data_IF_516328680079
#
_entry.id   IF_516328680079
#
_cell.length_a   1.000
_cell.length_b   1.000
_cell.length_c   1.000
_cell.angle_alpha   90.00
_cell.angle_beta   90.00
_cell.angle_gamma   90.00
#
_symmetry.space_group_name_H-M   'P 1'
#
loop_
_entity.id
_entity.type
_entity.pdbx_description
1 polymer ?
#
# COMPACT_ATOMS: atom_id res chain seq x y z
N UNK A 1 46.16 -9.30 30.03
CA UNK A 1 45.64 -8.34 29.06
C UNK A 1 45.70 -8.73 27.82
N UNK A 2 44.37 -9.47 27.60
CA UNK A 2 44.22 -9.76 26.08
C UNK A 2 43.05 -8.91 25.48
N UNK A 3 44.10 -8.57 24.18
CA UNK A 3 43.69 -7.40 23.38
C UNK A 3 42.22 -8.39 22.18
N UNK A 4 40.87 -7.51 22.56
CA UNK A 4 39.68 -8.50 21.76
C UNK A 4 39.94 -7.67 20.39
N UNK A 5 40.18 -7.98 19.53
CA UNK A 5 40.29 -7.70 18.28
C UNK A 5 38.71 -7.83 17.80
N UNK A 6 37.70 -6.45 17.40
CA UNK A 6 36.56 -6.56 17.32
C UNK A 6 36.81 -6.75 15.40
N UNK A 7 36.89 -7.64 15.15
CA UNK A 7 36.47 -7.68 13.77
C UNK A 7 35.23 -7.24 13.03
N UNK A 8 35.27 -6.10 12.78
CA UNK A 8 34.24 -4.90 11.80
C UNK A 8 33.94 -5.88 10.35
N UNK A 9 32.79 -6.67 10.21
CA UNK A 9 32.44 -7.15 9.01
C UNK A 9 32.55 -6.31 7.65
N UNK A 10 33.97 -6.13 6.77
CA UNK A 10 33.34 -5.58 5.63
C UNK A 10 32.86 -6.35 4.71
N UNK A 11 31.79 -6.01 4.67
CA UNK A 11 30.70 -6.26 3.74
C UNK A 11 29.54 -5.22 3.22
N UNK A 12 30.33 -4.15 2.77
CA UNK A 12 29.61 -2.60 2.38
C UNK A 12 30.87 -2.50 0.92
N UNK A 13 31.17 -2.84 0.48
CA UNK A 13 32.08 -1.81 -0.96
C UNK A 13 32.36 -3.03 -2.07
N UNK A 14 30.60 -2.68 -2.47
CA UNK A 14 30.85 -3.10 -4.17
C UNK A 14 28.95 -2.27 -4.71
N UNK A 15 28.86 -1.11 -4.42
CA UNK A 15 28.47 -0.56 -4.81
C UNK A 15 28.60 1.14 -5.66
N UNK A 16 30.07 1.27 -5.73
CA UNK A 16 30.43 2.74 -5.72
C UNK A 16 31.40 3.07 -7.26
N UNK A 17 30.30 2.31 -8.35
CA UNK A 17 31.38 2.40 -9.87
C UNK A 17 30.30 3.95 -10.34
N UNK A 18 29.35 4.77 -10.07
CA UNK A 18 28.81 5.81 -10.44
C UNK A 18 28.73 6.75 -10.06
N UNK A 19 29.13 7.08 -8.23
CA UNK A 19 28.79 8.36 -7.66
C UNK A 19 27.77 8.99 -7.39
N UNK A 20 26.72 8.36 -7.25
CA UNK A 20 25.14 8.65 -6.92
C UNK A 20 24.80 7.98 -5.58
N UNK A 21 24.23 8.60 -4.55
CA UNK A 21 23.49 8.05 -3.44
C UNK A 21 22.58 6.55 -4.00
N UNK A 22 22.74 5.76 -3.82
CA UNK A 22 21.32 5.14 -3.34
C UNK A 22 20.20 5.78 -2.65
N UNK A 23 19.23 5.13 -4.15
CA UNK A 23 17.87 5.43 -3.49
C UNK A 23 16.85 4.73 -2.41
N UNK A 24 16.72 5.28 -1.24
CA UNK A 24 15.89 4.78 -0.51
C UNK A 24 14.50 4.31 -0.45
N UNK A 25 14.15 3.51 -0.76
CA UNK A 25 12.87 2.89 -1.07
C UNK A 25 12.06 2.19 0.11
N UNK A 26 10.58 2.41 0.37
CA UNK A 26 9.68 1.27 1.39
C UNK A 26 8.96 0.71 0.44
N UNK A 27 9.34 -0.65 0.60
CA UNK A 27 8.64 -1.78 -0.13
C UNK A 27 7.24 -2.04 0.39
N UNK A 28 6.19 -1.80 0.06
CA UNK A 28 4.80 -2.35 1.10
C UNK A 28 4.11 -3.68 0.56
N UNK A 29 3.84 -4.41 1.19
CA UNK A 29 3.19 -5.73 0.78
C UNK A 29 1.98 -5.63 0.56
N UNK A 30 1.55 -5.80 -1.01
CA UNK A 30 0.10 -5.62 -1.48
C UNK A 30 -1.06 -6.47 -0.81
N UNK A 31 -1.97 -6.27 -0.34
CA UNK A 31 -3.06 -6.91 -0.10
C UNK A 31 -2.34 -7.82 0.78
N UNK A 32 -1.04 -8.11 1.21
CA UNK A 32 -0.50 -9.22 2.16
C UNK A 32 0.10 -9.89 1.68
N UNK A 33 0.70 -10.87 2.32
CA UNK A 33 1.65 -12.21 1.31
C UNK A 33 0.22 -13.13 0.58
N UNK A 34 0.36 -12.93 -0.13
CA UNK A 34 -0.94 -13.87 -0.60
C UNK A 34 -0.48 -14.67 -1.69
N UNK A 35 -1.01 -16.09 -2.26
CA UNK A 35 -0.73 -16.75 -3.05
C UNK A 35 -1.64 -17.71 -3.44
N UNK A 36 -1.55 -18.94 -4.35
CA UNK A 36 -2.86 -19.53 -5.44
C UNK A 36 -3.55 -19.92 -4.20
N UNK A 37 -2.76 -20.94 -3.12
CA UNK A 37 -3.38 -20.97 -1.93
C UNK A 37 -3.47 -20.20 -0.66
N UNK A 38 -3.56 -18.80 -0.18
CA UNK A 38 -3.96 -18.19 0.29
C UNK A 38 -4.36 -16.87 -0.25
N UNK A 39 -5.97 -16.96 -0.41
CA UNK A 39 -6.56 -15.32 -0.66
C UNK A 39 -5.74 -13.87 -0.52
N UNK A 40 -5.38 -13.67 -1.42
CA UNK A 40 -5.21 -11.60 -0.73
C UNK A 40 -6.30 -11.22 -0.11
N UNK A 41 -5.55 -10.21 0.95
CA UNK A 41 -7.02 -9.69 1.77
C UNK A 41 -7.43 -9.56 2.90
N UNK A 42 -6.76 -11.29 3.07
CA UNK A 42 -7.28 -11.88 3.92
C UNK A 42 -6.54 -11.74 5.28
N UNK A 43 -7.08 -12.18 6.82
CA UNK A 43 -6.16 -11.77 8.05
C UNK A 43 -4.82 -12.47 7.58
N UNK A 44 -4.92 -13.89 6.95
CA UNK A 44 -3.52 -14.54 7.37
C UNK A 44 -3.02 -14.24 6.06
N UNK A 45 -3.15 -13.40 5.22
CA UNK A 45 -2.25 -13.10 4.18
C UNK A 45 -1.42 -12.18 4.42
N UNK A 46 -2.32 -10.88 5.68
CA UNK A 46 -2.02 -9.64 6.26
C UNK A 46 -0.83 -10.10 7.56
N UNK A 47 -1.50 -10.99 8.12
CA UNK A 47 -0.41 -11.68 9.53
C UNK A 47 0.68 -12.19 8.73
N UNK A 48 0.78 -13.36 7.31
CA UNK A 48 1.56 -13.87 6.74
C UNK A 48 3.25 -12.74 6.00
N UNK A 49 2.74 -11.28 6.14
CA UNK A 49 3.08 -10.34 5.15
C UNK A 49 4.05 -10.14 6.44
N UNK A 50 3.50 -9.28 7.77
CA UNK A 50 4.22 -9.07 8.70
C UNK A 50 5.16 -10.08 9.55
N UNK A 51 4.62 -11.19 9.75
CA UNK A 51 5.43 -12.52 9.99
C UNK A 51 6.93 -12.77 9.57
N UNK A 52 6.66 -12.18 8.04
CA UNK A 52 7.63 -12.30 7.23
C UNK A 52 8.98 -11.25 7.15
N UNK A 53 8.69 -9.87 7.85
CA UNK A 53 8.82 -8.89 8.20
C UNK A 53 8.91 -7.80 7.69
N UNK A 54 7.79 -7.97 7.03
CA UNK A 54 7.07 -6.51 6.05
C UNK A 54 6.38 -6.04 7.35
N UNK A 55 7.38 -4.47 7.38
CA UNK A 55 6.40 -3.20 8.00
C UNK A 55 5.18 -3.00 7.68
N UNK A 56 4.96 -2.50 6.63
CA UNK A 56 4.22 -2.04 5.94
C UNK A 56 3.95 -2.88 4.93
N UNK A 57 2.12 -3.07 5.09
CA UNK A 57 1.24 -3.78 4.46
C UNK A 57 -0.09 -3.06 4.07
N UNK A 58 -0.25 -3.27 2.67
CA UNK A 58 -1.71 -2.61 2.40
C UNK A 58 -2.84 -3.78 2.06
N UNK A 59 -4.14 -2.68 2.34
CA UNK A 59 -5.26 -3.76 2.48
C UNK A 59 -6.37 -2.90 1.99
N UNK A 60 -7.32 -3.50 1.31
CA UNK A 60 -8.61 -2.62 0.73
C UNK A 60 -9.69 -2.56 1.43
N UNK A 61 -10.35 -1.29 1.68
CA UNK A 61 -11.81 -1.38 2.29
C UNK A 61 -12.89 -0.89 1.44
N UNK A 62 -14.25 -1.74 1.59
CA UNK A 62 -15.55 -1.06 1.04
C UNK A 62 -16.19 -1.31 2.55
N UNK A 63 -16.98 0.10 2.10
CA UNK A 63 -18.05 -0.03 3.16
C UNK A 63 -19.68 -0.45 2.68
N UNK A 64 -20.11 -1.35 3.33
CA UNK A 64 -21.27 -1.93 2.95
C UNK A 64 -22.47 -0.74 3.46
N UNK A 65 -24.06 -1.55 2.68
CA UNK A 65 -25.21 -0.71 3.07
C UNK A 65 -25.02 -0.73 4.54
N UNK A 66 -24.74 -2.20 4.87
CA UNK A 66 -25.06 -2.94 6.67
C UNK A 66 -24.21 -1.87 7.68
N UNK A 67 -23.30 -0.45 7.25
CA UNK A 67 -22.27 0.03 7.90
C UNK A 67 -21.06 -0.89 8.38
N UNK A 68 -20.85 -2.03 7.53
CA UNK A 68 -19.49 -2.75 7.86
C UNK A 68 -18.38 -2.11 6.84
N UNK A 69 -17.37 -1.94 7.48
CA UNK A 69 -15.91 -1.95 6.51
C UNK A 69 -15.58 -3.30 6.10
N UNK A 70 -15.42 -3.79 5.32
CA UNK A 70 -15.10 -5.15 4.57
C UNK A 70 -13.90 -4.92 4.28
N UNK A 71 -12.80 -6.32 4.23
CA UNK A 71 -11.32 -6.15 3.44
C UNK A 71 -11.24 -6.73 2.13
N UNK A 72 -11.11 -6.51 0.75
CA UNK A 72 -11.76 -7.19 -0.31
C UNK A 72 -11.52 -5.84 -1.37
N UNK A 73 -11.02 -6.21 -2.93
CA UNK A 73 -10.73 -5.49 -3.42
C UNK A 73 -11.71 -5.16 -4.37
N UNK A 74 -12.35 -6.01 -4.78
CA UNK A 74 -13.16 -5.62 -6.12
C UNK A 74 -14.56 -6.73 -6.23
N UNK A 75 -15.68 -6.38 -6.67
CA UNK A 75 -16.60 -7.11 -6.65
C UNK A 75 -16.65 -8.46 -7.62
N UNK A 76 -15.26 -7.92 -8.44
CA UNK A 76 -15.03 -9.26 -9.58
C UNK A 76 -14.02 -10.11 -8.86
N UNK A 77 -13.58 -10.09 -7.39
CA UNK A 77 -12.93 -11.05 -6.59
C UNK A 77 -14.26 -12.07 -6.01
N UNK A 78 -14.94 -11.63 -5.65
CA UNK A 78 -15.99 -12.40 -5.01
C UNK A 78 -16.34 -13.25 -5.97
N UNK A 79 -16.64 -12.78 -7.47
CA UNK A 79 -16.68 -14.01 -8.98
C UNK A 79 -16.09 -14.66 -8.86
N UNK A 80 -14.38 -14.58 -8.78
CA UNK A 80 -13.46 -15.02 -8.83
C UNK A 80 -13.05 -16.10 -7.80
N UNK A 81 -13.46 -15.77 -6.28
CA UNK A 81 -13.11 -17.10 -5.25
C UNK A 81 -14.54 -16.96 -4.66
N UNK A 82 -15.33 -17.10 -5.47
CA UNK A 82 -16.46 -17.50 -5.25
C UNK A 82 -17.94 -18.02 -5.62
N UNK A 83 -19.23 -18.55 -5.35
CA UNK A 83 -19.81 -18.34 -6.55
C UNK A 83 -21.26 -17.04 -5.92
N UNK A 84 -20.99 -16.19 -5.27
CA UNK A 84 -21.16 -14.55 -4.81
C UNK A 84 -21.11 -13.38 -5.21
N UNK A 85 -22.42 -13.54 -6.17
CA UNK A 85 -22.43 -12.39 -7.26
C UNK A 85 -23.00 -11.09 -6.96
N UNK A 86 -23.12 -10.51 -5.42
CA UNK A 86 -23.38 -9.41 -4.89
C UNK A 86 -22.20 -8.20 -5.51
N UNK A 87 -23.09 -7.55 -5.48
CA UNK A 87 -21.97 -6.28 -5.15
C UNK A 87 -21.45 -5.96 -3.62
N UNK A 88 -20.52 -5.35 -3.75
CA UNK A 88 -19.65 -5.12 -2.16
C UNK A 88 -20.28 -4.60 -0.88
N UNK A 89 -20.63 -3.27 -1.64
CA UNK A 89 -21.94 -2.55 -1.00
C UNK A 89 -23.36 -3.20 -0.64
N UNK A 90 -23.78 -4.73 -0.93
CA UNK A 90 -24.90 -4.71 -0.61
C UNK A 90 -24.55 -6.13 -0.20
N UNK A 91 -23.26 -6.68 0.11
CA UNK A 91 -23.37 -7.55 1.03
C UNK A 91 -23.65 -7.65 2.83
N UNK A 92 -24.81 -7.95 2.86
CA UNK A 92 -24.93 -7.94 4.65
C UNK A 92 -23.86 -9.08 5.63
N UNK A 93 -24.26 -8.68 6.61
CA UNK A 93 -23.14 -8.94 8.16
C UNK A 93 -23.41 -10.86 7.85
N UNK A 94 -24.41 -11.63 7.63
CA UNK A 94 -24.53 -12.76 6.94
C UNK A 94 -23.71 -13.48 5.77
N UNK A 95 -23.60 -12.33 4.62
CA UNK A 95 -22.73 -12.93 3.76
C UNK A 95 -21.24 -12.65 3.97
N UNK A 96 -21.06 -11.56 4.85
CA UNK A 96 -19.58 -11.31 5.12
C UNK A 96 -19.11 -12.87 6.14
N UNK A 97 -19.81 -13.24 7.12
CA UNK A 97 -19.70 -14.08 7.70
C UNK A 97 -19.71 -15.78 7.59
N UNK A 98 -20.43 -16.00 6.04
CA UNK A 98 -20.23 -17.01 5.69
C UNK A 98 -19.50 -17.33 4.17
N UNK A 99 -19.38 -16.32 3.59
CA UNK A 99 -18.75 -16.23 2.43
C UNK A 99 -17.38 -16.68 2.71
N UNK A 100 -16.47 -17.73 1.54
CA UNK A 100 -15.54 -18.24 1.35
C UNK A 100 -14.64 -17.78 0.55
N UNK A 101 -13.75 -17.05 0.97
CA UNK A 101 -12.78 -16.65 -0.37
C UNK A 101 -11.86 -18.00 -0.81
N UNK A 102 -11.77 -19.28 -0.32
CA UNK A 102 -11.35 -20.15 -0.58
C UNK A 102 -12.14 -21.22 -1.76
N UNK A 103 -13.12 -21.02 -1.71
CA UNK A 103 -14.31 -21.70 -2.14
C UNK A 103 -13.72 -22.28 -3.51
N UNK A 104 -13.68 -21.88 -4.69
CA UNK A 104 -13.55 -22.18 -5.75
C UNK A 104 -11.83 -22.48 -6.20
N UNK A 105 -11.18 -22.13 -5.34
CA UNK A 105 -10.01 -23.24 -5.44
C UNK A 105 -9.99 -24.52 -4.64
N UNK A 106 -11.06 -24.68 -4.18
CA UNK A 106 -11.18 -25.97 -3.71
C UNK A 106 -10.41 -26.02 -2.32
N UNK A 107 -10.08 -24.95 -1.24
CA UNK A 107 -9.41 -24.79 -0.50
C UNK A 107 -9.52 -25.21 1.00
N UNK A 108 -8.82 -26.17 1.56
CA UNK A 108 -9.45 -27.05 2.58
C UNK A 108 -9.68 -26.06 3.38
N UNK A 109 -9.04 -24.94 3.60
CA UNK A 109 -9.26 -23.85 5.34
C UNK A 109 -10.05 -22.71 4.19
N UNK A 110 -10.92 -22.71 5.52
CA UNK A 110 -12.06 -21.84 5.34
C UNK A 110 -11.48 -20.10 5.51
N UNK A 111 -11.26 -19.27 4.46
CA UNK A 111 -10.46 -17.79 4.42
C UNK A 111 -12.67 -16.68 4.17
N UNK A 112 -12.40 -15.83 5.48
CA UNK A 112 -13.58 -14.79 5.44
C UNK A 112 -13.37 -13.77 5.33
N UNK A 113 -14.22 -13.09 4.37
CA UNK A 113 -13.96 -11.22 4.03
C UNK A 113 -13.52 -10.85 5.43
N UNK A 114 -12.50 -10.55 5.78
CA UNK A 114 -12.45 -9.48 6.86
C UNK A 114 -13.15 -8.32 7.05
N UNK A 115 -13.28 -8.23 8.49
CA UNK A 115 -13.71 -6.87 8.75
C UNK A 115 -12.96 -5.91 8.89
N UNK A 116 -13.22 -4.40 9.48
CA UNK A 116 -11.67 -3.48 9.61
C UNK A 116 -11.42 -4.14 10.87
N UNK A 117 -11.78 -4.03 12.12
CA UNK A 117 -11.87 -4.49 13.35
C UNK A 117 -10.71 -5.91 13.14
N UNK A 118 -10.96 -6.76 12.68
CA UNK A 118 -9.92 -8.61 12.68
C UNK A 118 -8.57 -7.65 11.94
N UNK A 119 -8.67 -6.96 10.44
CA UNK A 119 -7.72 -6.73 10.17
C UNK A 119 -6.41 -6.00 11.03
N UNK A 120 -7.25 -4.98 11.71
CA UNK A 120 -6.52 -3.82 12.92
C UNK A 120 -6.24 -4.59 13.96
N UNK A 121 -6.37 -5.72 13.94
CA UNK A 121 -6.30 -6.43 15.43
C UNK A 121 -4.56 -7.25 15.32
N UNK A 122 -4.60 -7.61 13.83
CA UNK A 122 -3.37 -8.32 13.58
C UNK A 122 -2.20 -7.51 13.10
N UNK A 123 -2.74 -5.63 13.54
CA UNK A 123 -1.25 -4.95 13.07
C UNK A 123 -0.40 -4.74 13.94
N UNK A 124 0.77 -4.96 13.73
CA UNK A 124 2.07 -4.93 14.90
C UNK A 124 2.31 -3.33 15.46
N UNK A 125 1.77 -2.44 16.70
CA UNK A 125 2.54 -1.83 16.72
C UNK A 125 3.46 -1.05 16.46
N UNK A 126 4.47 -1.91 15.97
CA UNK A 126 5.79 -1.30 15.15
C UNK A 126 5.79 -0.79 14.05
N UNK A 127 4.62 -1.45 13.28
CA UNK A 127 4.13 -1.50 11.81
C UNK A 127 2.97 -0.46 10.96
N UNK A 128 3.06 -0.53 10.01
CA UNK A 128 2.14 0.66 9.25
C UNK A 128 1.55 -0.29 8.50
N UNK A 129 -0.02 0.13 8.54
CA UNK A 129 -1.49 -0.47 7.07
C UNK A 129 -1.44 0.52 6.73
N UNK A 130 -1.19 0.22 5.36
CA UNK A 130 -1.80 1.14 4.45
C UNK A 130 -3.43 0.65 3.84
N UNK A 131 -4.03 1.40 4.69
CA UNK A 131 -5.54 1.47 4.23
C UNK A 131 -6.10 2.00 2.85
N UNK A 132 -6.39 1.53 1.70
CA UNK A 132 -6.99 1.67 0.77
C UNK A 132 -8.51 2.14 0.60
N UNK A 133 -8.95 3.28 0.84
CA UNK A 133 -10.66 3.42 1.07
C UNK A 133 -11.29 3.64 -0.21
N UNK A 134 -11.94 2.50 -0.97
CA UNK A 134 -12.58 2.27 -1.87
C UNK A 134 -13.91 2.63 -2.38
N UNK A 135 -13.79 4.09 -2.89
CA UNK A 135 -15.36 4.76 -2.90
C UNK A 135 -14.92 6.13 -1.26
N UNK A 136 -16.17 6.54 -1.45
CA UNK A 136 -16.32 7.37 -0.30
C UNK A 136 -17.75 7.04 0.68
N UNK A 137 -17.75 7.48 1.54
CA UNK A 137 -18.72 7.55 2.36
C UNK A 137 -18.86 8.63 3.70
N UNK A 138 -19.90 9.46 3.67
CA UNK A 138 -19.16 10.74 4.92
C UNK A 138 -19.27 9.96 6.49
N UNK A 139 -19.70 8.46 6.59
CA UNK A 139 -19.41 8.27 7.89
C UNK A 139 -17.77 7.38 7.97
N UNK A 140 -17.16 7.04 6.85
CA UNK A 140 -15.83 6.31 6.91
C UNK A 140 -15.18 6.95 7.64
N UNK A 141 -14.79 8.43 7.67
CA UNK A 141 -13.88 8.69 8.29
C UNK A 141 -13.72 8.61 10.41
N UNK A 142 -15.32 8.74 10.56
CA UNK A 142 -15.40 8.49 12.35
C UNK A 142 -15.45 6.99 12.36
N UNK A 143 -16.05 6.00 11.32
CA UNK A 143 -16.04 4.60 11.94
C UNK A 143 -14.45 4.10 11.57
N UNK A 144 -13.34 4.43 11.48
CA UNK A 144 -12.40 4.03 10.73
C UNK A 144 -11.67 4.64 11.95
N UNK A 145 -11.26 5.57 12.20
CA UNK A 145 -10.68 6.46 13.52
C UNK A 145 -11.36 5.71 14.70
N UNK A 146 -12.63 5.63 15.06
CA UNK A 146 -12.66 4.80 16.19
C UNK A 146 -12.54 3.30 16.54
N UNK A 147 -12.31 2.77 15.18
CA UNK A 147 -11.96 1.47 14.85
C UNK A 147 -10.26 1.12 15.11
N UNK A 148 -9.10 2.25 14.55
CA UNK A 148 -8.47 2.06 15.25
C UNK A 148 -7.86 2.26 16.48
N UNK A 149 -8.39 3.41 17.21
CA UNK A 149 -8.39 3.78 18.62
C UNK A 149 -8.71 2.00 18.96
N UNK A 150 -9.85 1.88 19.07
CA UNK A 150 -10.84 0.87 19.76
C UNK A 150 -9.48 -0.35 19.80
N UNK A 151 -8.85 -0.38 18.54
CA UNK A 151 -7.27 -1.75 18.70
C UNK A 151 -6.22 -0.96 19.11
N UNK A 152 -5.80 0.12 19.63
CA UNK A 152 -4.69 0.11 20.49
C UNK A 152 -4.16 0.78 19.81
N UNK A 153 -4.04 1.54 18.47
CA UNK A 153 -3.54 1.18 17.32
C UNK A 153 -3.53 3.41 17.54
N UNK A 154 -2.19 3.66 16.59
CA UNK A 154 -1.87 5.08 16.79
C UNK A 154 -2.40 5.50 14.87
N UNK A 155 -2.39 6.98 14.59
CA UNK A 155 -2.58 7.26 13.91
C UNK A 155 -0.82 7.21 12.70
N UNK A 156 0.13 6.79 13.58
CA UNK A 156 1.57 6.74 13.06
C UNK A 156 1.49 5.11 12.42
N UNK A 157 0.61 4.12 12.93
CA UNK A 157 0.56 2.89 12.34
C UNK A 157 -0.25 2.89 11.34
N UNK A 158 -1.03 3.93 10.80
CA UNK A 158 -1.77 3.83 9.92
C UNK A 158 -1.71 4.65 8.65
N UNK A 159 -1.63 4.79 7.31
CA UNK A 159 -1.52 5.31 5.94
C UNK A 159 -2.76 5.25 5.14
N UNK A 160 -3.57 5.81 5.30
CA UNK A 160 -4.82 6.82 4.40
C UNK A 160 -4.17 6.50 2.63
N UNK A 161 -4.92 5.67 1.81
CA UNK A 161 -4.90 5.79 0.64
C UNK A 161 -6.62 5.72 0.10
N UNK A 162 -6.73 6.72 -1.25
CA UNK A 162 -7.42 6.42 -2.10
C UNK A 162 -7.65 7.26 -3.35
N UNK A 163 -8.29 6.50 -4.43
CA UNK A 163 -8.42 6.92 -5.81
C UNK A 163 -9.14 8.31 -5.46
N UNK A 164 -10.20 8.13 -4.30
CA UNK A 164 -11.50 9.27 -4.43
C UNK A 164 -10.62 10.17 -3.86
N UNK A 165 -10.03 11.41 -4.25
CA UNK A 165 -10.17 12.52 -3.69
C UNK A 165 -10.55 12.97 -2.45
N UNK A 166 -12.06 13.02 -2.81
CA UNK A 166 -12.84 13.88 -1.86
C UNK A 166 -12.85 12.78 -0.17
N UNK A 167 -12.74 11.47 -0.25
CA UNK A 167 -12.39 10.94 0.57
C UNK A 167 -11.10 10.95 1.34
N UNK A 168 -9.89 11.33 0.94
CA UNK A 168 -8.74 11.79 1.19
C UNK A 168 -8.65 13.33 2.15
N UNK A 169 -9.61 14.51 1.24
CA UNK A 169 -9.77 15.25 1.82
C UNK A 169 -10.76 15.43 3.34
N UNK A 170 -11.70 14.61 3.11
CA UNK A 170 -12.41 14.61 4.18
C UNK A 170 -11.99 13.84 5.49
N UNK A 171 -10.92 12.90 5.00
CA UNK A 171 -10.44 12.34 6.29
C UNK A 171 -9.08 13.40 6.81
N UNK A 172 -8.25 14.23 6.28
CA UNK A 172 -7.63 14.83 6.53
C UNK A 172 -8.21 16.19 7.12
N UNK A 173 -9.70 16.74 6.95
CA UNK A 173 -10.01 18.02 7.51
C UNK A 173 -10.73 17.44 9.17
N UNK A 174 -10.99 16.18 9.19
CA UNK A 174 -11.47 15.60 10.79
C UNK A 174 -10.45 15.23 11.43
N UNK A 175 -9.69 13.99 10.62
CA UNK A 175 -8.13 13.55 11.53
C UNK A 175 -6.94 14.06 10.83
N UNK A 176 -5.82 15.03 11.00
CA UNK A 176 -5.07 15.68 10.00
C UNK A 176 -3.87 15.12 10.28
N UNK A 177 -3.92 14.13 11.48
CA UNK A 177 -2.96 13.05 11.90
C UNK A 177 -2.33 12.13 10.81
N UNK A 178 -3.71 11.38 10.46
CA UNK A 178 -3.23 10.39 9.94
C UNK A 178 -2.52 11.03 8.56
N UNK A 179 -1.59 10.23 8.02
CA UNK A 179 -0.97 10.44 6.93
C UNK A 179 -1.80 9.99 5.51
N UNK A 180 -2.11 10.44 4.50
CA UNK A 180 -2.33 10.18 3.24
C UNK A 180 -2.07 10.34 1.90
N UNK A 181 -2.60 9.14 0.89
CA UNK A 181 -1.75 9.01 -0.02
C UNK A 181 -2.69 9.15 -1.30
N UNK A 182 -2.96 9.95 -2.14
CA UNK A 182 -3.42 9.93 -3.35
C UNK A 182 -2.96 9.21 -4.23
N UNK A 183 -4.15 7.92 -4.44
CA UNK A 183 -3.80 7.39 -5.59
C UNK A 183 -4.26 7.80 -7.05
N UNK A 184 -3.50 7.67 -8.28
CA UNK A 184 -3.55 8.10 -9.37
C UNK A 184 -3.47 7.34 -10.45
N UNK A 185 -4.36 6.63 -11.21
CA UNK A 185 -5.26 6.49 -12.29
C UNK A 185 -4.42 6.52 -13.49
N UNK A 186 -4.24 8.02 -13.96
CA UNK A 186 -4.31 8.32 -15.51
C UNK A 186 -2.60 8.18 -15.70
N UNK A 187 -2.62 8.09 -16.98
CA UNK A 187 -1.32 7.65 -17.68
C UNK A 187 -0.47 9.02 -17.58
N UNK A 188 1.01 8.60 -17.35
CA UNK A 188 2.03 10.48 -18.11
C UNK A 188 1.63 11.02 -19.12
N UNK A 189 0.95 11.79 -19.62
CA UNK A 189 1.01 12.34 -20.97
C UNK A 189 1.88 13.33 -21.24
N UNK A 190 2.21 14.78 -21.87
CA UNK A 190 2.36 15.93 -22.02
C UNK A 190 1.27 17.00 -21.91
N UNK A 191 0.38 16.25 -21.43
CA UNK A 191 -0.84 17.01 -20.83
C UNK A 191 -1.08 16.63 -19.36
N UNK A 192 -0.47 16.35 -18.56
CA UNK A 192 -0.03 15.58 -17.56
C UNK A 192 0.03 17.15 -16.86
N UNK A 193 -0.97 17.57 -15.88
CA UNK A 193 -0.73 19.02 -15.02
C UNK A 193 -0.02 18.33 -14.01
N UNK A 194 0.84 18.87 -13.59
CA UNK A 194 1.76 18.47 -12.29
C UNK A 194 1.41 19.42 -11.59
N UNK A 195 1.19 20.72 -12.09
CA UNK A 195 0.51 21.71 -11.26
C UNK A 195 -0.43 21.81 -10.38
N UNK A 196 -1.73 20.89 -11.27
CA UNK A 196 -2.99 21.06 -10.36
C UNK A 196 -2.69 19.75 -9.90
N UNK A 197 -1.91 18.75 -10.09
CA UNK A 197 -1.88 17.86 -9.38
C UNK A 197 -0.87 18.23 -7.75
N UNK A 198 -0.23 18.88 -7.61
CA UNK A 198 0.77 19.51 -6.13
C UNK A 198 -0.44 20.40 -5.66
N UNK A 199 -1.29 21.82 -6.41
CA UNK A 199 -2.26 22.40 -6.03
C UNK A 199 -3.23 21.59 -5.12
N UNK A 200 -3.77 20.55 -5.62
CA UNK A 200 -5.05 19.61 -5.36
C UNK A 200 -4.34 18.57 -4.12
N UNK A 201 -3.41 18.23 -3.89
CA UNK A 201 -2.31 17.96 -2.94
C UNK A 201 -2.29 18.77 -1.75
N UNK A 202 -2.08 19.92 -1.60
CA UNK A 202 -1.53 21.21 -0.58
C UNK A 202 -3.02 21.99 -0.35
N UNK A 203 -3.84 22.13 -1.48
CA UNK A 203 -5.13 22.38 -0.81
C UNK A 203 -6.14 21.92 -0.08
N UNK A 204 -5.64 20.05 0.28
CA UNK A 204 -6.27 19.27 1.04
C UNK A 204 -5.21 18.33 1.97
N UNK A 205 -4.17 18.76 1.66
CA UNK A 205 -2.71 18.77 2.71
C UNK A 205 -2.60 16.71 2.87
N UNK A 206 -2.86 16.61 1.36
CA UNK A 206 -2.93 15.39 1.71
C UNK A 206 -1.18 15.42 1.05
N UNK A 207 -0.49 13.90 2.09
CA UNK A 207 1.30 13.68 2.17
C UNK A 207 1.97 13.40 0.95
N UNK A 208 1.17 12.66 0.03
CA UNK A 208 1.42 11.48 -0.74
C UNK A 208 0.57 11.88 -2.37
N UNK A 209 1.90 11.48 -3.40
CA UNK A 209 0.71 11.26 -4.42
C UNK A 209 1.54 9.94 -5.21
N UNK A 210 0.84 9.09 -5.45
CA UNK A 210 1.07 7.65 -5.73
C UNK A 210 0.21 7.59 -7.25
N UNK A 211 1.17 7.20 -8.61
CA UNK A 211 0.27 6.89 -9.27
C UNK A 211 1.22 5.73 -9.72
N UNK A 212 0.61 4.84 -10.59
CA UNK A 212 0.91 3.69 -11.20
C UNK A 212 2.08 3.75 -11.68
N UNK A 213 2.99 2.98 -11.53
CA UNK A 213 4.08 2.82 -12.08
C UNK A 213 4.23 2.26 -13.43
N UNK A 214 3.15 1.42 -14.30
CA UNK A 214 3.27 0.67 -15.53
C UNK A 214 2.84 2.01 -16.78
N UNK A 215 1.90 2.89 -16.43
CA UNK A 215 1.30 3.90 -16.42
C UNK A 215 1.82 5.82 -16.31
N UNK A 216 2.37 5.50 -15.50
CA UNK A 216 3.55 6.47 -15.32
C UNK A 216 5.02 6.87 -16.09
N UNK A 217 5.42 5.61 -16.16
CA UNK A 217 6.80 5.31 -16.73
C UNK A 217 7.54 5.76 -15.97
N UNK A 218 8.83 6.05 -16.91
CA UNK A 218 9.86 7.12 -15.90
C UNK A 218 10.58 7.74 -17.59
N UNK A 219 9.74 8.23 -18.32
CA UNK A 219 10.40 9.40 -19.19
C UNK A 219 11.13 10.43 -18.85
N UNK A 220 11.96 11.74 -19.09
CA UNK A 220 12.29 12.11 -18.51
C UNK A 220 11.55 13.85 -18.04
N UNK A 221 9.86 13.84 -18.92
CA UNK A 221 8.97 14.30 -18.44
C UNK A 221 8.24 14.13 -17.35
N UNK A 222 7.93 12.45 -16.86
CA UNK A 222 7.72 11.86 -15.68
C UNK A 222 8.69 11.86 -14.61
N UNK A 223 9.99 12.03 -14.87
CA UNK A 223 10.39 12.57 -14.07
C UNK A 223 11.25 13.74 -13.80
N UNK A 224 10.71 14.56 -14.50
CA UNK A 224 10.76 16.05 -13.98
C UNK A 224 9.60 16.42 -13.05
N UNK A 225 8.44 15.80 -13.51
CA UNK A 225 6.90 15.70 -12.92
C UNK A 225 6.81 15.27 -11.55
N UNK A 226 7.74 13.79 -11.32
CA UNK A 226 8.73 13.24 -10.00
C UNK A 226 9.13 13.93 -9.18
N UNK A 227 9.98 15.15 -9.66
CA UNK A 227 11.10 16.08 -8.85
C UNK A 227 10.14 17.40 -8.35
N UNK A 228 9.15 17.91 -9.08
CA UNK A 228 8.65 18.94 -8.98
C UNK A 228 7.45 18.59 -7.81
N UNK A 229 7.09 17.16 -7.61
CA UNK A 229 5.95 17.24 -6.59
C UNK A 229 6.85 16.77 -5.43
N UNK A 230 7.92 16.24 -5.39
CA UNK A 230 8.92 16.26 -4.11
C UNK A 230 9.48 17.96 -3.54
N UNK A 231 9.89 18.62 -4.70
CA UNK A 231 9.91 20.12 -4.37
C UNK A 231 8.72 20.67 -3.56
N UNK A 232 8.00 20.37 -3.69
CA UNK A 232 6.72 20.81 -3.32
C UNK A 232 6.30 20.26 -1.97
N UNK A 233 7.05 19.51 -1.52
CA UNK A 233 7.15 18.56 0.02
C UNK A 233 5.90 17.85 -0.18
N UNK A 234 6.13 17.30 -1.07
CA UNK A 234 4.52 16.07 -1.39
C UNK A 234 5.50 15.10 -1.16
N UNK A 235 5.15 13.89 -0.83
CA UNK A 235 6.13 12.58 -0.87
C UNK A 235 5.68 12.02 -2.16
N UNK A 236 6.98 10.90 -3.09
CA UNK A 236 5.93 10.63 -4.36
C UNK A 236 6.54 9.22 -4.27
N UNK A 237 5.73 8.46 -4.43
CA UNK A 237 5.25 7.07 -4.34
C UNK A 237 4.65 6.50 -5.76
N UNK A 238 4.55 5.34 -6.04
CA UNK A 238 4.18 4.57 -6.85
C UNK A 238 3.61 3.26 -6.05
N UNK A 239 2.20 2.63 -7.40
CA UNK A 239 1.90 1.49 -6.72
C UNK A 239 1.72 0.55 -8.15
N UNK A 240 1.95 -0.79 -8.43
CA UNK A 240 1.36 -1.70 -9.31
C UNK A 240 2.84 -2.40 -9.27
N UNK A 241 4.13 -2.13 -8.79
CA UNK A 241 5.61 -2.60 -8.88
C UNK A 241 6.08 -3.52 -8.71
N UNK A 242 5.16 -4.76 -9.82
CA UNK A 242 5.62 -6.07 -9.93
C UNK A 242 6.44 -6.91 -10.47
N UNK A 243 7.34 -6.00 -11.37
CA UNK A 243 8.54 -6.83 -12.15
C UNK A 243 9.51 -6.11 -11.70
N UNK A 244 10.83 -6.52 -12.02
CA UNK A 244 12.30 -5.80 -11.84
C UNK A 244 12.68 -4.51 -12.79
N UNK A 245 12.05 -4.74 -13.76
CA UNK A 245 11.57 -3.22 -14.92
C UNK A 245 10.77 -2.21 -13.93
N UNK A 246 9.58 -2.68 -13.65
CA UNK A 246 9.05 -1.23 -12.87
C UNK A 246 9.90 -1.16 -11.34
N UNK A 247 10.81 -1.78 -11.14
CA UNK A 247 11.51 -1.48 -10.06
C UNK A 247 12.67 -0.58 -10.44
N UNK A 248 13.54 -0.71 -12.06
CA UNK A 248 13.85 0.30 -12.43
C UNK A 248 13.38 1.28 -12.40
N UNK A 249 12.44 1.72 -13.25
CA UNK A 249 11.31 2.72 -13.26
C UNK A 249 11.00 3.35 -11.64
N UNK A 250 10.81 2.84 -10.76
CA UNK A 250 10.64 3.25 -9.71
C UNK A 250 12.12 3.86 -9.10
N UNK A 251 13.28 3.47 -9.48
CA UNK A 251 14.75 4.25 -9.03
C UNK A 251 14.73 5.35 -10.30
N UNK A 252 14.26 5.55 -11.09
CA UNK A 252 14.58 6.25 -12.16
C UNK A 252 13.60 8.13 -11.64
N UNK A 253 12.55 7.31 -11.09
CA UNK A 253 11.83 8.30 -10.19
C UNK A 253 11.91 8.73 -8.91
N UNK A 254 13.05 8.06 -8.52
CA UNK A 254 13.53 8.45 -7.22
C UNK A 254 12.12 8.16 -6.24
N UNK A 255 11.57 7.10 -6.41
CA UNK A 255 10.48 6.79 -5.09
C UNK A 255 10.57 6.94 -4.04
N UNK A 256 9.94 7.55 -2.85
CA UNK A 256 9.80 7.00 -1.26
C UNK A 256 9.37 5.62 -0.99
N UNK A 257 8.58 5.05 -1.88
CA UNK A 257 8.00 3.61 -1.81
C UNK A 257 7.06 3.51 -2.84
N UNK A 258 6.57 2.57 -2.62
CA UNK A 258 5.67 1.36 -3.82
C UNK A 258 5.17 0.24 -3.27
N UNK A 259 3.98 -0.11 -3.44
CA UNK A 259 3.13 -1.48 -3.36
C UNK A 259 3.64 -2.25 -4.15
N UNK A 260 3.72 -4.03 -3.84
CA UNK A 260 4.02 -4.63 -4.80
C UNK A 260 3.62 -6.37 -4.00
N UNK A 261 3.09 -6.85 -5.33
CA UNK A 261 2.76 -8.46 -4.76
C UNK A 261 3.87 -9.28 -4.99
N UNK A 262 4.79 -9.00 -5.05
CA UNK A 262 6.21 -9.66 -4.83
C UNK A 262 6.89 -9.02 -3.76
N UNK A 263 6.44 -9.11 -2.99
CA UNK A 263 7.18 -8.02 -1.84
C UNK A 263 8.38 -8.49 -1.33
N UNK A 264 8.88 -10.32 -1.18
CA UNK A 264 10.33 -10.89 -0.98
C UNK A 264 10.93 -10.82 -2.20
N UNK A 265 10.64 -10.88 -3.27
CA UNK A 265 11.49 -10.78 -4.76
C UNK A 265 11.77 -9.45 -5.32
N UNK A 266 10.95 -8.44 -4.23
CA UNK A 266 11.26 -7.38 -4.79
C UNK A 266 13.13 -6.88 -3.89
N UNK A 267 13.10 -7.40 -3.45
CA UNK A 267 14.74 -7.23 -2.21
C UNK A 267 15.91 -7.98 -3.52
N UNK A 268 15.64 -8.76 -3.58
CA UNK A 268 16.63 -9.86 -4.93
C UNK A 268 16.63 -8.81 -5.87
N UNK A 269 15.78 -8.42 -6.63
CA UNK A 269 15.37 -7.32 -7.45
C UNK A 269 16.35 -5.74 -7.26
N UNK A 270 16.17 -5.39 -6.30
CA UNK A 270 17.10 -4.44 -6.02
C UNK A 270 18.30 -4.69 -5.57
N UNK A 271 18.80 -5.80 -4.97
CA UNK A 271 20.17 -6.59 -5.04
C UNK A 271 21.03 -6.39 -6.50
N UNK A 272 20.30 -7.02 -7.46
CA UNK A 272 20.68 -7.49 -9.20
C UNK A 272 20.66 -6.17 -9.49
N UNK A 273 20.13 -4.83 -9.57
CA UNK A 273 19.93 -4.26 -10.04
C UNK A 273 20.85 -3.03 -9.58
N UNK A 274 21.35 -2.72 -8.21
CA UNK A 274 22.17 -2.23 -7.50
C UNK A 274 21.75 -0.86 -7.42
N UNK A 275 21.91 0.00 -6.66
CA UNK A 275 21.94 1.54 -5.93
C UNK A 275 20.55 2.01 -5.62
N UNK A 276 19.95 0.90 -4.85
CA UNK A 276 18.84 0.64 -4.25
C UNK A 276 18.95 0.20 -2.55
N UNK A 277 18.46 0.84 -2.09
CA UNK A 277 18.26 0.71 -0.62
C UNK A 277 16.78 0.36 -0.39
N UNK A 278 16.21 -0.54 0.11
CA UNK A 278 14.97 -1.14 0.63
C UNK A 278 14.83 -1.39 2.00
N UNK A 279 13.26 -0.60 2.23
CA UNK A 279 12.96 -0.40 3.72
C UNK A 279 11.76 -1.47 3.56
N UNK A 280 12.06 -2.24 4.84
CA UNK A 280 10.88 -3.40 4.78
C UNK A 280 9.70 -2.86 4.84
#
# INVERSE_FOLDING_TARGET
MKNLIVAVSLAAFAAAANGEDPVTMRSVAHRGMWSKNLPQNTVEAIKLAYDSGATWVETDFHHTKAGQMVCIHAAKELKQYTSCTKQIRDLTPDDVATINLGEKAGLAKTYRIPLLDQVLAVVPKTCVLQSEIKGYSPQYADIFDAAVKAAGLSETNIVVSSFNYDALKDMKARYPKYRTTWLFKESYSEQFDVQKAIAKCKAAKIDAFCPSVAHFGSSDGACAAADAVRAAGIEFRVFGMNSKEDLVHAKKLKVAGFTTNHWKASFEWAKSIGGITLLK
#
